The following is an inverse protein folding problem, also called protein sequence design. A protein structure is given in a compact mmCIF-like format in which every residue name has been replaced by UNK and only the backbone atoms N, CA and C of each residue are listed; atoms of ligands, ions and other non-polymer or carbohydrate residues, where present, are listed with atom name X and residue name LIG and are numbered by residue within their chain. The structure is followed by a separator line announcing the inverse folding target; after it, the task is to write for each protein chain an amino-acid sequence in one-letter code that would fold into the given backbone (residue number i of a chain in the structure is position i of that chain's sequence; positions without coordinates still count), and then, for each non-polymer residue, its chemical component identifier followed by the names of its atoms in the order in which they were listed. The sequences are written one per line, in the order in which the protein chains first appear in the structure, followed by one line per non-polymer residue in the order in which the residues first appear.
data_IF_942642552485
#
_entry.id   IF_942642552485
#
_cell.length_a   1.000
_cell.length_b   1.000
_cell.length_c   1.000
_cell.angle_alpha   90.00
_cell.angle_beta   90.00
_cell.angle_gamma   90.00
#
_symmetry.space_group_name_H-M   'P 1'
#
loop_
_entity.id
_entity.type
_entity.pdbx_description
1 polymer ?
#
# COMPACT_ATOMS: atom_id res chain seq x y z
N UNK A 1 0.17 15.24 22.88
CA UNK A 1 0.66 14.45 21.73
C UNK A 1 -0.10 13.41 21.25
N UNK A 2 -1.21 13.95 19.86
CA UNK A 2 -1.98 12.93 19.66
C UNK A 2 -0.72 11.17 18.74
N UNK A 3 -0.01 10.87 19.61
CA UNK A 3 0.50 9.29 18.80
C UNK A 3 -0.45 8.84 18.24
N UNK A 4 -1.18 8.72 17.75
CA UNK A 4 -1.96 8.00 16.88
C UNK A 4 -1.02 6.49 16.75
N UNK A 5 -1.50 5.10 16.50
CA UNK A 5 -0.76 3.90 16.56
C UNK A 5 0.16 4.22 15.20
N UNK A 6 1.08 3.20 15.19
CA UNK A 6 2.17 3.20 13.57
C UNK A 6 2.03 2.58 12.11
N UNK A 7 -0.06 1.69 12.31
CA UNK A 7 -0.12 1.10 11.61
C UNK A 7 -1.55 2.30 11.21
N UNK A 8 -1.45 2.29 10.22
CA UNK A 8 -2.72 3.25 9.84
C UNK A 8 -3.43 2.28 8.36
N UNK A 9 -5.25 2.45 7.99
CA UNK A 9 -5.62 1.90 7.05
C UNK A 9 -6.71 3.25 6.32
N UNK A 10 -6.35 3.61 5.59
CA UNK A 10 -7.25 4.18 4.57
C UNK A 10 -7.98 3.42 3.18
N UNK A 11 -8.82 4.05 3.04
CA UNK A 11 -9.31 3.72 1.36
C UNK A 11 -8.95 4.92 0.39
N UNK A 12 -9.01 4.37 -0.74
CA UNK A 12 -9.15 5.71 -1.66
C UNK A 12 -10.02 6.59 -2.03
N UNK A 13 -10.14 7.54 -2.26
CA UNK A 13 -11.14 8.42 -2.72
C UNK A 13 -12.66 7.76 -3.38
N UNK A 14 -12.10 6.87 -3.74
CA UNK A 14 -13.24 5.97 -4.57
C UNK A 14 -14.36 5.14 -3.98
N UNK A 15 -13.42 4.92 -2.57
CA UNK A 15 -14.62 4.19 -2.01
C UNK A 15 -15.34 4.84 -1.11
N UNK A 16 -16.64 4.04 -0.49
CA UNK A 16 -17.57 4.90 0.17
C UNK A 16 -17.09 5.05 1.56
N UNK A 17 -17.89 5.97 2.19
CA UNK A 17 -17.54 5.93 3.56
C UNK A 17 -17.77 5.21 4.54
N UNK A 18 -19.09 4.50 4.03
CA UNK A 18 -19.74 3.62 5.17
C UNK A 18 -19.00 2.42 5.36
N UNK A 19 -17.75 2.10 4.29
CA UNK A 19 -16.56 1.52 4.95
C UNK A 19 -15.53 2.13 6.27
N UNK A 20 -15.50 3.03 6.24
CA UNK A 20 -14.52 4.04 7.70
C UNK A 20 -14.53 2.69 8.82
N UNK A 21 -16.20 2.21 9.13
CA UNK A 21 -16.18 1.63 10.79
C UNK A 21 -15.65 0.14 10.06
N UNK A 22 -15.52 -0.52 8.98
CA UNK A 22 -14.48 -1.81 8.87
C UNK A 22 -12.87 -1.48 8.70
N UNK A 23 -12.63 -0.45 8.29
CA UNK A 23 -11.35 0.17 8.00
C UNK A 23 -10.54 0.56 9.92
N UNK A 24 -11.60 0.84 10.49
CA UNK A 24 -11.31 1.29 11.87
C UNK A 24 -11.06 -0.01 13.00
N UNK A 25 -11.69 -0.67 12.11
CA UNK A 25 -12.03 -2.20 12.98
C UNK A 25 -10.51 -3.25 12.75
N UNK A 26 -10.40 -2.78 11.35
CA UNK A 26 -8.69 -3.96 10.71
C UNK A 26 -7.90 -3.13 11.17
N UNK A 27 -7.52 -1.69 11.35
CA UNK A 27 -6.52 -1.18 11.94
C UNK A 27 -6.22 -1.21 13.59
N UNK A 28 -7.11 -1.63 14.28
CA UNK A 28 -7.35 -1.79 15.73
C UNK A 28 -7.03 -2.99 15.59
N UNK A 29 -7.10 -4.17 14.67
CA UNK A 29 -6.80 -5.55 14.49
C UNK A 29 -5.81 -5.68 14.56
N UNK A 30 -5.13 -5.17 13.30
CA UNK A 30 -3.87 -5.42 13.53
C UNK A 30 -2.75 -4.55 14.41
N UNK A 31 -2.75 -3.53 14.61
CA UNK A 31 -2.00 -2.83 15.32
C UNK A 31 -2.23 -3.57 16.78
N UNK A 32 -3.23 -4.75 17.18
CA UNK A 32 -3.06 -5.23 18.40
C UNK A 32 -2.28 -6.44 17.90
N UNK A 33 -2.32 -7.30 16.98
CA UNK A 33 -1.57 -8.37 16.53
C UNK A 33 0.12 -7.93 16.67
N UNK A 34 0.24 -6.75 16.32
CA UNK A 34 1.33 -6.13 16.44
C UNK A 34 2.05 -5.93 17.46
N UNK A 35 1.04 -5.41 18.56
CA UNK A 35 1.58 -5.02 20.31
C UNK A 35 1.30 -6.55 20.88
N UNK A 36 0.69 -7.99 20.69
CA UNK A 36 0.77 -8.77 20.57
C UNK A 36 2.47 -9.44 20.23
N UNK A 37 2.99 -9.09 19.17
CA UNK A 37 4.24 -9.91 18.88
C UNK A 37 4.98 -9.09 18.94
N UNK A 38 5.34 -8.12 20.15
CA UNK A 38 5.98 -6.99 20.80
C UNK A 38 6.62 -6.41 19.61
N UNK A 39 5.78 -5.93 18.91
CA UNK A 39 6.39 -4.61 18.04
C UNK A 39 7.12 -3.16 18.08
N UNK A 40 6.01 -3.05 19.51
CA UNK A 40 5.86 -1.72 20.07
C UNK A 40 6.96 -1.74 21.07
N UNK A 41 7.79 -2.58 21.61
CA UNK A 41 8.63 -2.69 22.50
C UNK A 41 9.88 -1.63 22.62
N UNK A 42 10.55 -1.25 21.20
CA UNK A 42 11.26 -0.46 21.35
C UNK A 42 10.56 0.85 20.40
N UNK A 43 11.10 2.02 20.93
CA UNK A 43 11.03 3.44 20.86
C UNK A 43 11.10 3.86 19.63
N UNK A 44 12.63 4.05 19.78
CA UNK A 44 13.42 4.32 18.83
C UNK A 44 13.55 3.25 17.15
N UNK A 45 12.42 1.98 17.69
CA UNK A 45 12.34 1.18 16.36
C UNK A 45 10.77 0.91 16.35
N UNK A 46 10.41 1.45 15.50
CA UNK A 46 8.87 1.56 15.20
C UNK A 46 8.39 1.34 14.01
N UNK A 47 8.17 -0.08 13.27
CA UNK A 47 7.86 0.03 11.76
C UNK A 47 6.24 0.79 11.85
N UNK A 48 6.29 1.64 10.44
CA UNK A 48 4.87 2.26 10.20
C UNK A 48 4.32 1.72 9.03
N UNK A 49 3.05 1.80 9.06
CA UNK A 49 2.33 1.38 7.66
C UNK A 49 1.19 1.88 7.15
N UNK A 50 1.36 2.29 6.15
CA UNK A 50 0.28 3.47 5.14
C UNK A 50 -0.47 2.33 4.45
N UNK A 51 -1.55 1.68 5.26
CA UNK A 51 -2.69 0.80 4.05
C UNK A 51 -3.63 1.44 3.31
N UNK A 52 -3.58 1.34 1.79
CA UNK A 52 -4.52 2.11 1.39
C UNK A 52 -5.63 1.13 0.26
N UNK A 53 -6.87 1.04 0.80
CA UNK A 53 -7.51 0.07 -0.25
C UNK A 53 -7.99 0.60 -1.75
N UNK A 54 -7.51 -0.36 -2.84
CA UNK A 54 -7.49 0.33 -3.95
C UNK A 54 -8.50 -0.87 -4.53
N UNK A 55 -9.19 -0.35 -5.64
CA UNK A 55 -10.13 -1.52 -6.50
C UNK A 55 -9.41 -2.65 -6.91
N UNK A 56 -8.26 -2.12 -7.63
CA UNK A 56 -7.56 -3.23 -8.33
C UNK A 56 -6.04 -2.80 -8.77
N UNK A 57 -4.78 -3.53 -8.45
CA UNK A 57 -3.82 -2.89 -8.58
C UNK A 57 -3.25 -2.40 -10.24
N UNK A 58 -4.31 -2.70 -10.95
CA UNK A 58 -4.01 -2.26 -12.09
C UNK A 58 -4.73 -0.89 -12.40
N UNK A 59 -5.51 -0.66 -12.00
CA UNK A 59 -6.23 0.65 -12.23
C UNK A 59 -5.36 1.83 -11.48
N UNK A 60 -4.83 1.24 -10.00
CA UNK A 60 -3.85 2.10 -9.52
C UNK A 60 -2.50 2.25 -10.03
N UNK A 61 -2.10 1.50 -10.37
CA UNK A 61 -0.59 1.26 -11.88
C UNK A 61 -1.15 2.68 -12.96
N UNK A 62 -2.04 2.66 -13.66
CA UNK A 62 -2.42 3.48 -14.30
C UNK A 62 -2.75 4.85 -14.03
N UNK A 63 -3.26 5.31 -13.06
CA UNK A 63 -3.05 6.24 -12.09
C UNK A 63 -1.71 7.39 -11.52
N UNK A 64 -1.05 6.17 -11.40
CA UNK A 64 0.46 6.03 -11.00
C UNK A 64 1.51 7.12 -11.85
N UNK A 65 0.90 6.20 -13.73
CA UNK A 65 1.74 6.31 -14.56
C UNK A 65 1.54 7.60 -15.31
N UNK A 66 -0.57 7.70 -15.32
CA UNK A 66 -0.67 9.38 -15.87
C UNK A 66 -1.31 10.16 -15.12
N UNK A 67 -0.25 10.68 -13.85
CA UNK A 67 -0.02 11.65 -13.43
C UNK A 67 0.90 12.64 -14.12
N UNK A 68 0.97 14.05 -14.17
CA UNK A 68 2.03 14.23 -15.07
C UNK A 68 2.91 15.25 -14.00
N UNK A 69 4.23 14.76 -14.36
CA UNK A 69 5.28 15.50 -13.44
C UNK A 69 4.76 17.12 -13.84
N UNK A 70 4.72 17.93 -12.49
CA UNK A 70 4.21 19.46 -12.54
C UNK A 70 4.94 19.99 -13.63
N UNK A 71 4.04 21.14 -14.45
CA UNK A 71 3.93 21.60 -15.25
C UNK A 71 5.30 22.91 -14.35
N UNK A 72 6.33 23.42 -14.77
CA UNK A 72 6.37 24.51 -14.82
C UNK A 72 7.03 25.70 -16.39
N UNK A 73 6.18 26.17 -16.60
CA UNK A 73 6.81 26.78 -17.82
C UNK A 73 7.36 27.62 -18.31
N UNK A 74 8.27 27.15 -19.55
CA UNK A 74 9.09 27.82 -20.39
C UNK A 74 9.19 27.59 -21.40
N UNK A 75 8.51 28.30 -22.29
CA UNK A 75 8.52 28.29 -24.22
C UNK A 75 10.22 28.52 -24.76
N UNK A 76 10.12 27.92 -25.38
CA UNK A 76 11.11 27.94 -26.68
C UNK A 76 10.91 26.95 -27.71
N UNK A 77 10.02 26.82 -28.65
CA UNK A 77 10.84 26.51 -30.24
C UNK A 77 11.05 25.16 -30.38
N UNK A 78 10.38 24.38 -31.28
CA UNK A 78 11.01 23.03 -32.41
C UNK A 78 12.31 22.04 -31.79
N UNK A 79 11.70 21.25 -31.69
CA UNK A 79 12.44 19.76 -32.38
C UNK A 79 11.57 18.58 -32.18
N UNK A 80 10.96 18.30 -33.49
CA UNK A 80 9.78 17.13 -33.35
C UNK A 80 11.44 15.44 -33.09
N UNK A 81 11.19 15.29 -32.25
CA UNK A 81 11.88 14.03 -31.64
C UNK A 81 10.29 13.08 -31.80
N UNK A 82 10.31 12.36 -32.63
CA UNK A 82 9.50 11.22 -32.59
C UNK A 82 10.52 9.80 -31.99
N UNK A 83 9.77 9.56 -30.44
CA UNK A 83 10.40 8.81 -29.65
C UNK A 83 8.70 7.37 -29.72
N UNK A 84 9.37 6.24 -30.55
CA UNK A 84 8.95 4.99 -30.56
C UNK A 84 9.68 4.61 -29.17
N UNK A 85 8.75 5.03 -28.33
CA UNK A 85 8.59 3.93 -27.26
C UNK A 85 7.46 3.36 -26.97
N UNK A 86 8.03 1.68 -26.79
CA UNK A 86 6.89 0.19 -26.91
C UNK A 86 5.98 1.11 -25.70
N UNK A 87 4.83 0.58 -25.85
CA UNK A 87 3.86 1.16 -24.48
C UNK A 87 4.11 0.20 -23.13
N UNK A 88 4.87 0.71 -22.81
CA UNK A 88 5.63 -0.23 -21.14
C UNK A 88 4.01 0.09 -20.72
N UNK A 89 4.03 -1.15 -20.37
CA UNK A 89 2.56 -1.72 -19.34
C UNK A 89 2.56 -0.91 -17.95
N UNK A 90 1.41 -0.60 -17.49
CA UNK A 90 1.60 0.48 -16.37
C UNK A 90 1.64 -0.54 -15.36
N UNK A 91 1.36 -1.92 -15.64
CA UNK A 91 1.94 -3.08 -14.08
C UNK A 91 3.68 -3.23 -14.33
N UNK A 92 4.30 -2.55 -15.56
CA UNK A 92 5.96 -2.67 -15.28
C UNK A 92 6.03 -1.47 -14.77
N UNK A 93 5.65 -0.01 -15.22
CA UNK A 93 6.17 1.19 -14.25
C UNK A 93 5.60 0.39 -12.67
N UNK A 94 4.90 0.19 -12.44
CA UNK A 94 4.39 -0.54 -11.16
C UNK A 94 5.54 -1.18 -10.32
N UNK A 95 5.71 -2.15 -10.83
CA UNK A 95 6.95 -3.23 -10.40
C UNK A 95 8.39 -2.73 -10.38
N UNK A 96 8.62 -1.85 -10.98
CA UNK A 96 10.37 -0.84 -11.03
C UNK A 96 10.22 -0.28 -9.40
N UNK A 97 9.06 0.15 -8.45
CA UNK A 97 9.50 0.87 -7.59
C UNK A 97 8.43 0.18 -6.26
N UNK A 98 7.74 -1.02 -6.36
CA UNK A 98 7.22 -1.41 -5.68
C UNK A 98 6.83 -2.93 -5.85
N UNK A 99 7.21 -3.68 -4.46
CA UNK A 99 7.21 -5.28 -4.41
C UNK A 99 5.83 -5.67 -4.94
N UNK A 100 5.25 -6.46 -6.02
CA UNK A 100 4.38 -6.71 -6.63
C UNK A 100 3.55 -7.85 -6.29
N UNK A 101 3.08 -8.20 -5.67
CA UNK A 101 2.19 -9.76 -5.19
C UNK A 101 0.41 -9.84 -5.74
N UNK A 102 0.42 -10.96 -5.90
CA UNK A 102 -1.40 -11.22 -6.34
C UNK A 102 -2.50 -10.73 -5.16
N UNK A 103 -2.74 -9.38 -5.00
CA UNK A 103 -3.41 -8.58 -4.18
C UNK A 103 -2.79 -7.56 -3.39
N UNK A 104 -1.71 -7.52 -3.35
CA UNK A 104 -1.06 -6.04 -3.12
C UNK A 104 0.15 -5.82 -3.43
N UNK A 105 0.53 -4.78 -3.75
CA UNK A 105 2.13 -4.05 -3.51
C UNK A 105 2.32 -3.13 -2.58
N UNK A 106 3.84 -3.06 -2.20
CA UNK A 106 3.96 -2.49 -1.07
C UNK A 106 5.66 -1.83 -1.65
N UNK A 107 6.12 -0.80 -0.92
CA UNK A 107 7.10 -0.09 -1.12
C UNK A 107 7.24 -0.12 0.55
N UNK A 108 9.00 0.02 0.76
CA UNK A 108 9.42 0.07 2.24
C UNK A 108 10.31 1.05 2.21
N UNK A 109 10.22 2.33 2.91
CA UNK A 109 11.07 3.48 3.08
C UNK A 109 12.34 2.77 4.27
N UNK A 110 13.14 1.92 4.52
CA UNK A 110 14.15 2.10 5.26
C UNK A 110 14.21 2.56 6.06
N UNK A 111 14.96 3.65 5.98
CA UNK A 111 15.59 4.89 6.34
C UNK A 111 14.38 5.96 7.30
N UNK A 112 13.03 5.71 7.02
CA UNK A 112 12.58 6.15 7.18
C UNK A 112 11.63 5.14 8.18
N UNK A 113 11.68 4.31 8.37
CA UNK A 113 11.16 2.53 9.13
C UNK A 113 9.16 2.42 8.55
N UNK A 114 9.24 3.70 6.76
CA UNK A 114 7.63 3.71 6.87
C UNK A 114 7.52 2.38 5.91
N UNK A 115 5.87 2.14 5.59
CA UNK A 115 5.86 1.04 4.23
C UNK A 115 4.38 1.56 3.57
N UNK A 116 4.27 1.80 2.33
CA UNK A 116 3.17 2.44 2.33
C UNK A 116 2.78 1.05 0.81
N UNK A 117 1.16 1.15 0.88
CA UNK A 117 1.28 -0.73 0.97
C UNK A 117 -0.43 -0.18 0.04
N UNK A 118 -0.56 -0.87 -1.17
CA UNK A 118 -1.99 -0.84 -1.66
C UNK A 118 -2.29 -2.22 -1.49
N UNK A 119 -3.73 -2.58 -1.11
CA UNK A 119 -4.21 -3.91 -1.00
C UNK A 119 -6.09 -3.80 -2.05
N UNK A 120 -5.86 -4.19 -3.18
CA UNK A 120 -6.49 -4.48 -3.79
C UNK A 120 -7.75 -5.50 -3.08
N UNK A 121 -9.01 -4.80 -3.62
CA UNK A 121 -10.15 -5.98 -3.10
C UNK A 121 -11.32 -6.30 -4.03
N UNK A 122 -11.30 -5.57 -5.20
CA UNK A 122 -12.07 -6.64 -6.47
C UNK A 122 -12.06 -8.05 -6.22
N UNK A 123 -11.28 -8.36 -6.33
CA UNK A 123 -10.75 -9.81 -6.79
C UNK A 123 -11.63 -10.75 -5.58
N UNK A 124 -11.47 -9.65 -4.55
CA UNK A 124 -12.12 -10.84 -2.84
C UNK A 124 -13.82 -10.96 -3.17
N UNK A 125 -14.17 -10.15 -3.59
CA UNK A 125 -15.86 -10.12 -3.83
C UNK A 125 -16.27 -11.24 -4.70
N UNK A 126 -14.92 -11.63 -5.73
CA UNK A 126 -15.35 -13.20 -6.28
C UNK A 126 -15.44 -14.09 -6.02
N UNK A 127 -14.43 -14.47 -5.05
CA UNK A 127 -13.57 -15.41 -4.24
C UNK A 127 -14.63 -16.42 -3.45
N UNK A 128 -15.48 -15.75 -2.42
CA UNK A 128 -16.09 -16.62 -1.53
C UNK A 128 -15.83 -16.40 -0.50
N UNK A 129 -14.60 -15.86 0.18
CA UNK A 129 -14.30 -15.74 1.47
C UNK A 129 -14.42 -14.17 1.33
N UNK A 130 -14.92 -14.13 2.85
CA UNK A 130 -15.49 -13.04 2.66
C UNK A 130 -14.09 -11.72 2.96
N UNK A 131 -14.83 -10.58 2.78
CA UNK A 131 -13.78 -9.31 1.81
C UNK A 131 -12.95 -9.00 2.98
N UNK A 132 -13.79 -9.05 4.40
CA UNK A 132 -12.65 -8.82 5.58
C UNK A 132 -11.43 -9.38 5.71
N UNK A 133 -12.02 -11.08 5.84
CA UNK A 133 -10.69 -11.90 5.77
C UNK A 133 -9.57 -11.65 4.73
N UNK A 134 -10.11 -11.67 3.32
CA UNK A 134 -8.89 -11.70 2.77
C UNK A 134 -8.39 -9.93 2.38
N UNK A 135 -8.43 -8.99 2.89
CA UNK A 135 -8.19 -8.15 3.52
C UNK A 135 -7.56 -7.99 4.68
N UNK A 136 -7.61 -8.95 5.45
CA UNK A 136 -7.32 -9.15 6.54
C UNK A 136 -5.78 -9.96 6.62
N UNK A 137 -5.83 -11.10 5.10
CA UNK A 137 -4.39 -12.05 5.32
C UNK A 137 -3.37 -11.20 4.14
N UNK A 138 -3.85 -10.45 3.08
CA UNK A 138 -3.20 -9.51 2.55
C UNK A 138 -2.43 -8.28 3.33
N UNK A 139 -3.62 -7.98 4.68
CA UNK A 139 -2.28 -6.84 5.44
C UNK A 139 -1.45 -7.28 6.71
N UNK A 140 -1.14 -8.43 6.67
CA UNK A 140 -0.55 -9.56 7.85
C UNK A 140 0.43 -9.63 6.05
N UNK A 141 0.25 -10.13 5.29
CA UNK A 141 1.05 -10.82 3.81
C UNK A 141 2.14 -9.64 4.32
N UNK A 142 1.67 -8.25 3.76
CA UNK A 142 2.59 -7.30 3.87
C UNK A 142 3.07 -7.08 5.31
N UNK A 143 2.80 -6.70 6.42
CA UNK A 143 3.31 -6.44 7.51
C UNK A 143 4.72 -7.64 7.51
N UNK A 144 4.50 -8.70 7.80
CA UNK A 144 5.48 -9.77 7.97
C UNK A 144 6.74 -9.51 7.07
N UNK A 145 6.34 -9.42 5.80
CA UNK A 145 7.24 -9.35 4.87
C UNK A 145 8.64 -8.53 5.51
N UNK A 146 7.46 -6.95 5.72
CA UNK A 146 8.47 -6.35 6.01
C UNK A 146 9.04 -6.84 7.52
N UNK A 147 8.69 -6.83 8.03
CA UNK A 147 8.78 -7.14 9.95
C UNK A 147 10.05 -8.29 9.60
N UNK A 148 10.07 -9.41 9.11
CA UNK A 148 10.97 -10.17 8.48
C UNK A 148 12.14 -9.29 8.34
N UNK A 149 12.41 -8.69 7.38
CA UNK A 149 13.53 -7.94 6.84
C UNK A 149 13.88 -7.04 8.36
N UNK A 150 13.43 -7.14 9.34
CA UNK A 150 14.07 -6.36 10.62
C UNK A 150 13.87 -7.44 11.60
N UNK A 151 14.06 -8.57 11.93
CA UNK A 151 13.81 -10.13 12.00
C UNK A 151 12.69 -9.62 13.61
N UNK A 152 11.49 -8.82 13.14
CA UNK A 152 9.96 -9.29 13.90
C UNK A 152 9.65 -10.30 14.09
N UNK A 153 8.78 -10.82 15.10
CA UNK A 153 7.94 -11.92 15.28
C UNK A 153 6.82 -11.93 14.49
N UNK A 154 6.36 -12.40 13.49
CA UNK A 154 5.63 -12.74 12.48
C UNK A 154 3.93 -12.63 13.04
N UNK A 155 3.16 -11.74 12.73
CA UNK A 155 1.58 -11.41 12.85
C UNK A 155 0.85 -12.74 12.62
N UNK A 156 -0.58 -13.40 13.29
CA UNK A 156 -1.09 -13.96 13.06
C UNK A 156 -2.77 -13.76 12.58
N UNK A 157 -3.27 -14.17 11.87
CA UNK A 157 -4.51 -14.08 11.68
C UNK A 157 -5.82 -14.21 12.78
#
# INVERSE_FOLDING_TARGET
MQQGFPITITADSQFSSSLKPLLAQLEMWLNFQALKADWYSNEDFILSFDFILVRSLAEKAEHLTSAPAGTQAGTHADTQVKNEKGEESAADALAKRWVVEPGYAYQNDSSKLTTTAFIAVDDLARGGVGIEQGIKARLIAVANAVGQQHCLIALSE
#
